data_IF_633373330004
#
_entry.id   IF_633373330004
#
_cell.length_a   1.000
_cell.length_b   1.000
_cell.length_c   1.000
_cell.angle_alpha   90.00
_cell.angle_beta   90.00
_cell.angle_gamma   90.00
#
_symmetry.space_group_name_H-M   'P 1'
#
loop_
_entity.id
_entity.type
_entity.pdbx_description
1 polymer ?
#
# COMPACT_ATOMS: atom_id res chain seq x y z
N UNK A 1 19.69 9.74 -0.80
CA UNK A 1 19.27 8.91 -1.98
C UNK A 1 17.55 9.31 -2.27
N UNK A 2 17.93 10.26 -3.08
CA UNK A 2 16.34 10.41 -3.36
C UNK A 2 15.11 9.62 -3.30
N UNK A 3 14.17 9.93 -3.02
CA UNK A 3 13.22 9.38 -2.92
C UNK A 3 12.59 8.80 -4.33
N UNK A 4 13.24 9.02 -5.59
CA UNK A 4 12.47 8.91 -7.20
C UNK A 4 13.54 7.60 -7.27
N UNK A 5 14.99 7.61 -6.96
CA UNK A 5 15.87 6.69 -7.39
C UNK A 5 15.29 5.30 -6.55
N UNK A 6 14.81 5.40 -5.52
CA UNK A 6 14.53 4.25 -4.50
C UNK A 6 13.19 3.29 -5.04
N UNK A 7 12.23 4.35 -5.64
CA UNK A 7 10.94 3.88 -6.26
C UNK A 7 11.27 3.48 -7.85
N UNK A 8 12.31 3.84 -8.29
CA UNK A 8 12.95 3.16 -9.24
C UNK A 8 13.00 1.75 -9.13
N UNK A 9 13.97 1.40 -8.05
CA UNK A 9 14.63 0.09 -7.64
C UNK A 9 13.21 -0.86 -7.11
N UNK A 10 12.46 0.05 -6.82
CA UNK A 10 11.35 -0.85 -5.93
C UNK A 10 10.52 -1.59 -6.64
N UNK A 11 10.21 -0.17 -8.11
CA UNK A 11 9.41 -0.87 -9.50
C UNK A 11 10.23 -1.67 -10.56
N UNK A 12 11.25 -2.29 -9.97
CA UNK A 12 12.44 -3.57 -10.88
C UNK A 12 11.84 -4.91 -9.91
N UNK A 13 11.69 -4.57 -8.59
CA UNK A 13 11.37 -6.02 -7.70
C UNK A 13 10.15 -5.64 -7.48
N UNK A 14 9.06 -7.50 -7.71
CA UNK A 14 8.55 -7.60 -7.52
C UNK A 14 7.45 -6.89 -5.95
N UNK A 15 8.10 -6.09 -5.54
CA UNK A 15 7.97 -5.44 -4.11
C UNK A 15 6.34 -5.15 -3.79
N UNK A 16 5.97 -5.69 -2.42
CA UNK A 16 4.71 -4.72 -2.19
C UNK A 16 4.95 -3.64 -1.09
N UNK A 17 4.77 -2.78 -1.43
CA UNK A 17 4.80 -0.92 -0.78
C UNK A 17 3.18 -0.35 -0.24
N UNK A 18 3.62 0.15 0.93
CA UNK A 18 3.06 1.40 1.82
C UNK A 18 3.72 2.63 1.01
N UNK A 19 2.12 2.98 0.52
CA UNK A 19 2.84 4.32 -0.49
C UNK A 19 1.53 5.34 0.83
N UNK A 20 2.49 6.29 1.35
CA UNK A 20 1.80 7.57 2.28
C UNK A 20 1.56 8.89 1.69
N UNK A 21 0.38 8.98 1.46
CA UNK A 21 0.28 10.67 1.13
C UNK A 21 -0.38 11.41 1.22
N UNK A 22 -0.38 13.20 1.42
CA UNK A 22 -1.03 13.55 2.10
C UNK A 22 -1.03 13.70 3.72
N UNK A 23 -1.02 14.59 4.80
CA UNK A 23 -1.27 14.61 5.93
C UNK A 23 -1.88 13.22 6.76
N UNK A 24 -0.93 12.81 7.59
CA UNK A 24 -1.74 11.95 8.88
C UNK A 24 -0.99 10.24 8.18
N UNK A 25 -1.66 9.16 8.31
CA UNK A 25 -1.20 7.78 8.55
C UNK A 25 -1.63 6.86 7.17
N UNK A 26 -2.28 7.85 6.54
CA UNK A 26 -2.95 7.77 5.58
C UNK A 26 -2.09 6.49 4.63
N UNK A 27 -2.29 5.11 3.83
CA UNK A 27 -1.90 4.85 2.77
C UNK A 27 -2.43 4.33 1.46
N UNK A 28 -1.78 3.96 0.62
CA UNK A 28 -2.33 2.79 -0.12
C UNK A 28 -1.15 1.41 0.10
N UNK A 29 -1.76 0.30 0.20
CA UNK A 29 -1.58 -1.00 -0.42
C UNK A 29 -1.18 -1.34 -1.57
N UNK A 30 0.28 -1.41 -2.12
CA UNK A 30 0.82 -1.17 -3.67
C UNK A 30 1.88 -2.16 -4.24
N UNK A 31 1.86 -2.43 -5.42
CA UNK A 31 2.61 -2.63 -6.24
C UNK A 31 2.94 -1.49 -7.01
N UNK A 32 4.14 -0.87 -7.20
CA UNK A 32 4.46 -0.17 -8.04
C UNK A 32 4.87 -0.57 -9.88
N UNK A 33 4.11 0.14 -10.54
CA UNK A 33 4.19 -0.68 -12.22
C UNK A 33 5.21 0.32 -12.54
N UNK A 34 5.11 1.75 -12.54
CA UNK A 34 5.82 2.20 -13.27
C UNK A 34 6.73 3.79 -12.69
N UNK A 35 7.54 4.17 -12.79
CA UNK A 35 7.92 5.52 -11.97
C UNK A 35 8.30 6.69 -13.24
N UNK A 36 7.43 7.45 -13.42
CA UNK A 36 7.98 8.62 -14.17
C UNK A 36 8.41 10.17 -13.75
N UNK A 37 8.86 10.93 -14.63
CA UNK A 37 9.13 12.16 -14.00
C UNK A 37 9.26 12.62 -12.74
N UNK A 38 7.79 13.13 -12.57
CA UNK A 38 6.94 13.68 -11.90
C UNK A 38 5.77 12.81 -10.81
N UNK A 39 5.59 11.74 -11.87
CA UNK A 39 4.74 10.94 -11.51
C UNK A 39 4.51 9.17 -10.94
N UNK A 40 4.22 8.60 -10.24
CA UNK A 40 3.95 7.59 -9.79
C UNK A 40 2.98 6.75 -10.38
N UNK A 41 3.08 5.75 -10.65
CA UNK A 41 1.98 4.74 -11.26
C UNK A 41 1.48 3.54 -10.13
N UNK A 42 0.79 2.62 -9.71
CA UNK A 42 0.89 1.60 -9.08
C UNK A 42 -0.44 0.82 -9.27
N UNK A 43 -0.29 -0.10 -8.83
CA UNK A 43 -1.41 -1.24 -8.50
C UNK A 43 -2.50 -1.11 -7.40
N UNK A 44 -3.42 -0.70 -6.46
CA UNK A 44 -3.68 -0.54 -5.11
C UNK A 44 -4.65 -1.58 -4.90
N UNK A 45 -4.71 -2.14 -3.51
CA UNK A 45 -5.13 -3.20 -3.03
C UNK A 45 -5.92 -2.95 -1.98
N UNK A 46 -6.68 -3.52 -1.98
CA UNK A 46 -7.97 -3.47 -1.16
C UNK A 46 -8.32 -5.30 -1.12
N UNK A 47 -8.24 -5.51 0.51
CA UNK A 47 -8.77 -6.64 0.60
C UNK A 47 -8.56 -7.88 -0.16
N UNK A 48 -7.34 -7.75 -0.38
CA UNK A 48 -6.65 -9.19 -1.08
C UNK A 48 -6.81 -8.65 -2.25
N UNK A 49 -7.38 -8.00 -3.30
CA UNK A 49 -7.81 -7.94 -4.12
C UNK A 49 -7.09 -6.33 -5.04
N UNK A 50 -6.86 -6.36 -6.04
CA UNK A 50 -6.25 -4.85 -7.10
C UNK A 50 -7.67 -4.26 -7.34
N UNK A 51 -7.83 -3.14 -6.22
CA UNK A 51 -8.78 -2.16 -6.20
C UNK A 51 -8.42 -1.45 -7.63
N UNK A 52 -7.07 -0.89 -8.68
CA UNK A 52 -7.17 0.11 -9.47
C UNK A 52 -5.74 0.22 -9.70
N UNK A 53 -5.79 0.91 -11.04
CA UNK A 53 -4.41 1.60 -10.70
C UNK A 53 -4.79 2.75 -10.90
N UNK A 54 -3.32 3.47 -9.99
CA UNK A 54 -3.23 4.84 -9.26
C UNK A 54 -2.35 5.53 -10.23
N UNK A 55 -2.43 6.92 -10.16
CA UNK A 55 -1.45 8.01 -10.66
C UNK A 55 -1.17 8.86 -9.81
N UNK A 56 -0.10 9.26 -9.12
CA UNK A 56 0.12 10.42 -7.96
C UNK A 56 1.28 11.20 -8.61
N UNK A 57 1.09 12.22 -8.21
CA UNK A 57 2.24 13.01 -8.01
C UNK A 57 3.19 12.68 -7.40
N UNK A 58 4.65 12.85 -7.56
CA UNK A 58 5.91 12.24 -6.82
C UNK A 58 5.69 13.44 -5.64
N UNK A 59 5.89 14.50 -5.92
CA UNK A 59 5.25 15.55 -4.94
C UNK A 59 4.35 15.27 -3.84
N UNK A 60 3.49 14.48 -4.17
CA UNK A 60 2.18 14.17 -2.76
C UNK A 60 2.86 12.40 -2.08
N UNK A 61 3.81 12.15 -2.53
CA UNK A 61 4.70 10.79 -1.99
C UNK A 61 5.43 11.00 -0.49
N UNK A 62 5.03 11.48 0.13
CA UNK A 62 5.67 11.16 1.48
C UNK A 62 6.60 10.02 1.94
N UNK A 63 6.43 9.32 2.03
CA UNK A 63 6.84 8.29 2.97
C UNK A 63 6.30 6.70 1.55
N UNK A 64 7.59 5.88 1.35
CA UNK A 64 7.16 4.50 1.20
C UNK A 64 7.96 3.37 1.90
N UNK A 65 7.08 2.41 2.61
CA UNK A 65 7.41 1.38 3.00
C UNK A 65 7.96 0.01 2.35
N UNK A 66 8.51 -0.69 2.23
CA UNK A 66 8.99 -1.70 1.55
C UNK A 66 8.24 -3.39 2.84
N UNK A 67 7.23 -3.77 2.44
CA UNK A 67 7.29 -4.89 3.66
C UNK A 67 6.93 -6.07 2.84
N UNK A 68 7.40 -7.10 2.93
CA UNK A 68 7.22 -8.70 2.70
C UNK A 68 5.90 -9.54 2.38
N UNK A 69 6.01 -10.05 1.12
CA UNK A 69 4.74 -10.50 0.56
C UNK A 69 4.38 -11.61 1.16
N UNK A 70 5.46 -12.41 1.09
CA UNK A 70 5.34 -13.50 2.17
C UNK A 70 5.11 -14.05 3.13
N UNK A 71 4.77 -12.96 3.73
CA UNK A 71 3.99 -12.64 4.88
C UNK A 71 2.81 -11.83 4.21
N UNK A 72 2.44 -11.00 3.69
CA UNK A 72 1.36 -10.56 2.59
C UNK A 72 0.28 -11.66 2.69
N UNK A 73 0.45 -12.24 1.95
CA UNK A 73 -0.48 -13.54 1.61
C UNK A 73 -1.46 -14.04 3.21
N UNK A 74 -0.30 -13.90 4.17
CA UNK A 74 -1.21 -14.27 5.23
C UNK A 74 -1.44 -12.70 5.86
N UNK A 75 -0.84 -11.54 5.77
CA UNK A 75 -0.95 -10.35 6.35
C UNK A 75 -2.29 -9.79 6.12
N UNK A 76 -2.46 -9.90 4.47
CA UNK A 76 -3.96 -9.29 4.15
C UNK A 76 -4.99 -10.50 4.90
N UNK A 77 -4.74 -12.00 4.65
CA UNK A 77 -5.61 -12.26 5.60
C UNK A 77 -5.76 -12.14 7.05
N UNK A 78 -4.91 -11.52 7.63
CA UNK A 78 -4.98 -11.00 8.79
C UNK A 78 -5.65 -9.97 9.23
N UNK A 79 -5.16 -9.00 8.20
CA UNK A 79 -5.87 -7.59 8.92
C UNK A 79 -7.16 -7.64 8.49
N UNK A 80 -7.66 -8.46 7.24
CA UNK A 80 -8.94 -8.47 6.99
C UNK A 80 -9.40 -9.38 8.19
N UNK A 81 -9.28 -9.85 8.57
CA UNK A 81 -9.48 -10.81 10.36
C UNK A 81 -9.60 -10.28 11.24
N UNK A 82 -8.63 -9.02 11.55
CA UNK A 82 -8.45 -8.30 12.80
C UNK A 82 -9.22 -6.95 12.84
N UNK A 83 -10.06 -6.43 11.22
CA UNK A 83 -10.90 -5.67 11.58
C UNK A 83 -12.32 -6.05 11.36
N UNK A 84 -12.90 -7.28 11.59
CA UNK A 84 -13.76 -7.74 11.63
C UNK A 84 -14.55 -8.46 13.07
N UNK A 85 -13.37 -8.28 13.87
CA UNK A 85 -13.09 -9.14 14.97
C UNK A 85 -13.54 -7.97 16.40
N UNK A 86 -13.51 -6.49 15.74
CA UNK A 86 -13.89 -5.62 17.08
C UNK A 86 -15.06 -5.09 16.62
N UNK A 87 -16.24 -6.02 16.04
CA UNK A 87 -17.87 -6.36 16.37
C UNK A 87 -18.09 -7.26 17.15
N UNK A 88 -17.54 -7.27 18.01
CA UNK A 88 -18.06 -8.39 19.41
C UNK A 88 -18.92 -7.53 19.70
N UNK A 89 -20.48 -8.26 19.69
CA UNK A 89 -21.69 -8.31 20.86
C UNK A 89 -21.59 -6.57 21.70
N UNK A 90 -22.61 -6.30 21.26
CA UNK A 90 -23.94 -5.29 22.29
C UNK A 90 -25.21 -5.87 22.01
N UNK A 91 -25.88 -6.92 22.59
CA UNK A 91 -26.93 -6.61 23.97
C UNK A 91 -27.04 -8.40 23.86
N UNK A 92 -26.10 -8.38 25.34
CA UNK A 92 -27.51 -9.37 26.46
C UNK A 92 -28.18 -8.64 27.37
N UNK A 93 -29.25 -9.44 27.39
CA UNK A 93 -30.64 -9.41 27.72
C UNK A 93 -31.71 -8.34 27.31
#
# INVERSE_FOLDING_TARGET
MVLRDRLIQLSEGSHSVRIYSGRGDDYYVARIVRVGHDYLEFEAYRDGEKWGEVLMLLADVRRVEVFNVDSARNDLDRLYKSSSDEKGDSRKD
#
